data_IF_018214227571
#
_entry.id   IF_018214227571
#
_cell.length_a   1.000
_cell.length_b   1.000
_cell.length_c   1.000
_cell.angle_alpha   90.00
_cell.angle_beta   90.00
_cell.angle_gamma   90.00
#
_symmetry.space_group_name_H-M   'P 1'
#
loop_
_entity.id
_entity.type
_entity.pdbx_description
1 polymer ?
#
# COMPACT_ATOMS: atom_id res chain seq x y z
N UNK A 1 34.57 14.10 16.20
CA UNK A 1 34.77 13.49 17.46
C UNK A 1 33.34 11.89 17.13
N UNK A 2 34.35 10.41 17.36
CA UNK A 2 33.61 9.17 17.73
C UNK A 2 33.73 9.05 18.95
N UNK A 3 32.02 8.67 19.14
CA UNK A 3 31.80 8.08 20.75
C UNK A 3 30.96 7.33 20.20
N UNK A 4 31.82 5.86 21.57
CA UNK A 4 30.95 4.78 21.12
C UNK A 4 30.28 4.70 22.22
N UNK A 5 28.74 4.22 22.63
CA UNK A 5 28.11 4.07 23.97
C UNK A 5 27.67 2.45 23.69
N UNK A 6 27.68 2.12 25.11
CA UNK A 6 27.02 0.65 24.90
C UNK A 6 25.58 0.86 25.11
N UNK A 7 24.51 0.74 24.50
CA UNK A 7 23.01 0.27 24.97
C UNK A 7 22.34 -0.53 24.97
N UNK A 8 22.39 -0.79 27.09
CA UNK A 8 21.99 -2.63 27.32
C UNK A 8 20.33 -2.79 27.11
N UNK A 9 20.29 -3.29 26.24
CA UNK A 9 18.85 -3.57 26.08
C UNK A 9 18.40 -5.17 26.57
N UNK A 10 17.11 -5.83 26.89
CA UNK A 10 17.07 -6.86 27.37
C UNK A 10 16.78 -7.92 25.97
N UNK A 11 17.12 -8.86 25.76
CA UNK A 11 17.41 -9.86 25.44
C UNK A 11 15.78 -10.67 25.08
N UNK A 12 15.51 -9.98 23.71
CA UNK A 12 14.20 -10.31 23.34
C UNK A 12 13.32 -11.33 22.29
N UNK A 13 12.97 -12.07 23.45
CA UNK A 13 12.28 -13.33 22.52
C UNK A 13 11.74 -13.58 21.24
N UNK A 14 11.96 -14.43 20.31
CA UNK A 14 11.43 -14.36 19.20
C UNK A 14 10.34 -14.29 19.00
N UNK A 15 9.59 -13.58 18.30
CA UNK A 15 7.66 -13.63 18.21
C UNK A 15 7.54 -13.16 17.00
N UNK A 16 6.49 -13.16 16.21
CA UNK A 16 5.96 -12.52 15.47
C UNK A 16 5.93 -10.88 14.95
N UNK A 17 6.41 -10.06 15.98
CA UNK A 17 6.62 -8.86 16.19
C UNK A 17 7.92 -8.15 15.59
N UNK A 18 7.96 -7.48 14.54
CA UNK A 18 9.44 -6.73 14.63
C UNK A 18 9.36 -5.43 15.96
N UNK A 19 11.29 -5.39 15.82
CA UNK A 19 11.49 -4.54 17.53
C UNK A 19 12.61 -3.77 16.35
N UNK A 20 12.43 -2.34 16.46
CA UNK A 20 13.13 -0.99 16.36
C UNK A 20 13.77 -0.84 17.70
N UNK A 21 14.95 -0.38 17.82
CA UNK A 21 15.44 0.58 18.66
C UNK A 21 15.68 2.02 17.94
N UNK A 22 15.07 3.08 18.93
CA UNK A 22 14.86 4.59 18.60
C UNK A 22 15.96 5.14 19.24
N UNK A 23 16.85 5.42 18.93
CA UNK A 23 17.58 7.14 19.66
C UNK A 23 17.46 8.05 19.14
N UNK A 24 17.12 8.87 20.13
CA UNK A 24 16.89 10.21 19.94
C UNK A 24 17.58 10.90 20.56
N UNK A 25 18.81 12.17 19.92
CA UNK A 25 19.33 12.93 20.53
C UNK A 25 18.22 14.57 20.92
N UNK A 26 18.18 15.03 22.37
CA UNK A 26 17.40 15.71 22.34
C UNK A 26 18.10 17.01 23.01
N UNK A 27 17.86 18.16 22.85
CA UNK A 27 18.39 19.59 23.73
C UNK A 27 18.48 19.24 25.01
N UNK A 28 19.86 19.87 25.78
CA UNK A 28 19.89 19.59 27.37
C UNK A 28 19.14 20.90 28.19
N UNK A 29 19.39 21.93 27.32
CA UNK A 29 18.64 23.26 28.05
C UNK A 29 17.97 23.94 26.60
N UNK A 30 17.06 24.86 27.57
CA UNK A 30 16.48 25.73 26.45
C UNK A 30 17.07 26.65 25.63
N UNK A 31 16.55 27.11 24.29
CA UNK A 31 17.16 27.98 23.33
C UNK A 31 16.17 29.12 23.21
N UNK A 32 17.17 30.03 22.71
CA UNK A 32 15.91 31.59 22.31
C UNK A 32 14.40 30.96 21.88
N UNK A 33 14.72 30.19 20.76
CA UNK A 33 13.04 29.62 20.33
C UNK A 33 12.50 28.23 20.26
N UNK A 34 13.42 27.49 21.07
CA UNK A 34 13.08 26.04 20.87
C UNK A 34 13.71 25.56 22.51
N UNK A 35 12.55 24.76 23.12
CA UNK A 35 12.67 24.01 24.66
C UNK A 35 13.70 23.05 24.73
N UNK A 36 13.67 22.71 25.74
CA UNK A 36 14.36 21.73 26.49
C UNK A 36 13.85 20.25 25.90
N UNK A 37 14.32 19.54 25.70
CA UNK A 37 14.09 18.24 25.54
C UNK A 37 13.45 18.32 23.75
N UNK A 38 13.47 19.44 22.86
CA UNK A 38 13.22 19.40 21.66
C UNK A 38 14.74 18.30 21.40
N UNK A 39 13.56 17.35 20.54
CA UNK A 39 14.07 15.96 19.26
C UNK A 39 15.02 16.69 18.73
N UNK A 40 16.61 16.89 18.45
CA UNK A 40 17.22 17.47 17.56
C UNK A 40 17.61 16.71 16.43
N UNK A 41 17.64 15.38 16.76
CA UNK A 41 18.04 14.00 15.59
C UNK A 41 17.27 12.49 16.20
N UNK A 42 16.76 11.94 15.69
CA UNK A 42 15.80 10.76 15.76
C UNK A 42 17.03 9.63 14.41
N UNK A 43 17.56 8.42 15.08
CA UNK A 43 17.46 7.44 14.00
C UNK A 43 17.08 6.32 14.48
N UNK A 44 16.78 5.56 13.87
CA UNK A 44 15.93 3.92 14.02
C UNK A 44 16.30 2.61 13.55
N UNK A 45 16.60 1.76 13.86
CA UNK A 45 17.39 0.73 13.42
C UNK A 45 16.55 -0.60 13.58
N UNK A 46 16.02 -1.44 12.81
CA UNK A 46 15.38 -2.96 12.73
C UNK A 46 16.63 -3.66 13.41
N UNK A 47 15.64 -4.48 14.86
CA UNK A 47 16.56 -5.44 15.43
C UNK A 47 16.82 -6.71 14.71
N UNK A 48 17.75 -7.15 14.39
CA UNK A 48 17.63 -8.71 14.08
C UNK A 48 17.26 -9.99 15.31
N UNK A 49 16.18 -9.26 15.31
CA UNK A 49 15.38 -10.68 16.27
C UNK A 49 14.62 -11.74 15.28
N UNK A 50 14.92 -12.93 15.02
CA UNK A 50 14.54 -14.11 14.17
C UNK A 50 13.15 -13.87 14.64
N UNK A 51 12.28 -13.44 13.49
CA UNK A 51 10.46 -13.70 13.62
C UNK A 51 10.20 -15.01 13.29
N UNK A 52 10.18 -15.21 14.43
CA UNK A 52 8.89 -16.38 14.38
C UNK A 52 7.58 -16.45 13.40
N UNK A 53 7.90 -16.80 12.15
CA UNK A 53 6.64 -17.01 11.50
C UNK A 53 5.90 -18.04 11.74
N UNK A 54 5.17 -17.95 12.91
CA UNK A 54 4.35 -18.41 13.71
C UNK A 54 2.91 -17.66 12.15
N UNK A 55 2.82 -18.42 11.52
CA UNK A 55 1.55 -18.65 10.84
C UNK A 55 1.10 -19.72 11.53
N UNK A 56 0.55 -19.44 12.64
CA UNK A 56 -0.70 -20.11 13.02
C UNK A 56 -1.63 -20.18 12.08
N UNK A 57 -2.05 -21.51 11.34
CA UNK A 57 -3.54 -21.88 10.93
C UNK A 57 -4.33 -21.08 11.85
N UNK A 58 -4.81 -19.80 11.92
CA UNK A 58 -6.03 -19.51 12.28
C UNK A 58 -6.78 -19.94 11.48
N UNK A 59 -7.63 -20.92 11.98
CA UNK A 59 -8.70 -21.28 11.26
C UNK A 59 -9.52 -20.44 10.58
N UNK A 60 -9.02 -19.76 9.62
CA UNK A 60 -10.14 -18.95 9.29
C UNK A 60 -11.81 -19.60 9.01
N UNK A 61 -12.74 -18.47 8.84
CA UNK A 61 -13.62 -18.84 8.56
C UNK A 61 -13.12 -18.44 6.58
N UNK A 62 -14.19 -19.74 6.03
CA UNK A 62 -14.68 -19.92 4.83
C UNK A 62 -15.03 -18.95 3.82
N UNK A 63 -14.03 -18.72 2.87
CA UNK A 63 -14.86 -17.56 1.72
C UNK A 63 -15.47 -17.54 1.45
N UNK A 64 -16.62 -17.21 1.21
CA UNK A 64 -17.65 -17.16 0.10
C UNK A 64 -17.46 -16.72 -0.98
N UNK A 65 -17.76 -17.09 -2.18
CA UNK A 65 -17.52 -16.17 -3.39
C UNK A 65 -19.29 -16.07 -4.18
N UNK A 66 -19.62 -14.87 -3.88
CA UNK A 66 -21.01 -14.32 -4.81
C UNK A 66 -20.75 -14.04 -6.16
N UNK A 67 -21.17 -14.44 -7.18
CA UNK A 67 -21.26 -13.56 -8.45
C UNK A 67 -22.70 -12.73 -8.34
N UNK A 68 -22.68 -11.44 -8.92
CA UNK A 68 -23.66 -10.88 -8.92
C UNK A 68 -23.57 -10.32 -10.63
N UNK A 69 -25.03 -9.89 -10.76
CA UNK A 69 -24.82 -9.45 -11.84
C UNK A 69 -23.92 -7.88 -12.32
N UNK A 70 -23.83 -6.96 -11.22
CA UNK A 70 -22.75 -5.75 -11.47
C UNK A 70 -21.01 -6.11 -10.90
N UNK A 71 -21.01 -7.25 -10.57
CA UNK A 71 -19.74 -7.92 -10.00
C UNK A 71 -19.04 -9.08 -9.08
N UNK A 72 -18.50 -9.11 -8.69
CA UNK A 72 -18.44 -10.25 -7.86
C UNK A 72 -18.30 -10.03 -6.22
N UNK A 73 -18.57 -10.49 -5.37
CA UNK A 73 -18.68 -10.44 -4.04
C UNK A 73 -17.89 -11.55 -2.88
N UNK A 74 -17.23 -10.98 -2.20
CA UNK A 74 -16.14 -12.20 -1.94
C UNK A 74 -15.81 -11.58 -0.76
N UNK A 75 -16.08 -12.38 0.78
CA UNK A 75 -16.13 -12.22 1.99
C UNK A 75 -16.51 -13.74 3.13
N UNK A 76 -16.66 -13.19 4.22
CA UNK A 76 -17.27 -14.51 5.24
C UNK A 76 -17.64 -13.33 6.21
N UNK A 77 -17.98 -13.72 7.95
CA UNK A 77 -18.45 -13.25 8.89
C UNK A 77 -17.58 -11.78 8.88
N UNK A 78 -16.34 -11.63 8.95
CA UNK A 78 -15.52 -10.79 9.72
C UNK A 78 -15.21 -9.78 8.38
N UNK A 79 -15.61 -9.85 6.74
CA UNK A 79 -14.96 -8.85 6.06
C UNK A 79 -15.99 -9.32 4.91
N UNK A 80 -16.28 -8.05 4.24
CA UNK A 80 -16.73 -8.12 2.02
C UNK A 80 -16.08 -7.42 1.58
N UNK A 81 -15.64 -7.80 0.19
CA UNK A 81 -15.09 -7.04 -0.79
C UNK A 81 -15.98 -7.11 -2.27
N UNK A 82 -15.96 -6.35 -2.71
CA UNK A 82 -16.70 -6.18 -4.09
C UNK A 82 -16.03 -5.59 -5.18
N UNK A 83 -16.10 -6.23 -5.81
CA UNK A 83 -15.52 -5.83 -7.70
C UNK A 83 -16.37 -5.87 -8.55
N UNK A 84 -16.35 -4.40 -9.29
CA UNK A 84 -17.29 -4.08 -10.13
C UNK A 84 -16.40 -5.06 -11.70
N UNK A 85 -17.96 -5.86 -12.26
CA UNK A 85 -17.84 -6.40 -13.13
C UNK A 85 -17.31 -5.57 -14.37
N UNK A 86 -17.96 -4.67 -14.34
CA UNK A 86 -17.75 -2.92 -15.18
C UNK A 86 -16.35 -2.39 -15.38
N UNK A 87 -15.56 -2.06 -14.36
CA UNK A 87 -14.30 -1.62 -14.51
C UNK A 87 -13.31 -2.17 -13.81
N UNK A 88 -13.95 -4.10 -13.06
CA UNK A 88 -12.90 -4.34 -12.67
C UNK A 88 -12.11 -4.08 -11.03
N UNK A 89 -12.45 -3.20 -10.79
CA UNK A 89 -11.78 -2.29 -9.85
C UNK A 89 -12.31 -2.50 -8.07
N UNK A 90 -12.09 -2.90 -7.20
CA UNK A 90 -12.25 -3.09 -6.07
C UNK A 90 -12.93 -1.83 -5.58
N UNK A 91 -14.31 -1.60 -4.88
CA UNK A 91 -15.56 -0.73 -5.13
C UNK A 91 -15.84 -0.64 -3.55
N UNK A 92 -16.07 -1.64 -2.90
CA UNK A 92 -16.29 -1.53 -1.62
C UNK A 92 -15.53 -2.69 -0.92
N UNK A 93 -14.96 -2.42 0.22
CA UNK A 93 -14.25 -3.28 1.46
C UNK A 93 -14.59 -3.20 2.87
N UNK A 94 -15.67 -3.47 3.31
CA UNK A 94 -16.20 -3.76 4.56
C UNK A 94 -15.55 -4.86 5.50
N UNK A 95 -15.37 -4.17 6.98
CA UNK A 95 -14.96 -5.24 7.86
C UNK A 95 -15.99 -5.27 8.99
N UNK A 96 -16.38 -6.44 9.34
CA UNK A 96 -17.44 -6.01 10.38
C UNK A 96 -18.76 -5.40 9.91
N UNK A 97 -19.09 -5.32 8.77
CA UNK A 97 -20.14 -4.26 7.91
C UNK A 97 -19.74 -2.88 8.08
N UNK A 98 -18.63 -2.52 8.49
CA UNK A 98 -18.40 -0.93 8.33
C UNK A 98 -17.64 -1.06 6.94
N UNK A 99 -17.85 0.14 6.12
CA UNK A 99 -17.42 0.33 5.02
C UNK A 99 -16.05 1.31 4.90
N UNK A 100 -15.32 1.07 4.74
CA UNK A 100 -13.84 1.31 4.92
C UNK A 100 -13.59 2.58 3.69
N UNK A 101 -13.90 2.25 2.31
CA UNK A 101 -13.20 2.65 1.35
C UNK A 101 -14.42 3.88 0.93
N UNK A 102 -14.05 5.03 0.13
CA UNK A 102 -14.71 5.76 -0.38
C UNK A 102 -14.85 6.07 -2.12
N UNK A 103 -13.44 5.57 -2.43
CA UNK A 103 -13.45 5.27 -3.71
C UNK A 103 -12.14 3.98 -3.34
N UNK A 104 -12.19 3.05 -4.03
CA UNK A 104 -11.63 2.13 -4.38
C UNK A 104 -10.02 1.72 -4.76
N UNK A 105 -9.58 0.88 -4.39
CA UNK A 105 -7.97 0.71 -5.35
C UNK A 105 -7.88 1.05 -6.19
N UNK A 106 -7.06 2.05 -6.94
CA UNK A 106 -6.70 2.51 -8.59
C UNK A 106 -5.07 2.83 -8.22
N UNK A 107 -4.69 2.19 -9.82
CA UNK A 107 -3.25 2.46 -10.19
C UNK A 107 -2.85 4.14 -10.20
N UNK A 108 -1.80 4.55 -9.38
CA UNK A 108 -1.58 6.02 -9.56
C UNK A 108 0.26 6.27 -10.00
N UNK A 109 0.36 6.79 -11.07
CA UNK A 109 1.38 7.18 -11.48
C UNK A 109 2.03 8.83 -11.51
N UNK A 110 1.06 9.56 -11.22
CA UNK A 110 1.22 10.64 -11.07
C UNK A 110 1.56 11.35 -9.09
N UNK A 111 2.66 12.26 -9.06
CA UNK A 111 2.75 12.62 -7.86
C UNK A 111 2.32 14.16 -8.39
N UNK A 112 2.38 14.88 -7.25
CA UNK A 112 2.54 16.85 -6.97
C UNK A 112 3.71 16.88 -7.21
N UNK A 113 3.97 18.22 -8.31
CA UNK A 113 5.33 18.57 -8.55
C UNK A 113 6.48 18.82 -7.17
N UNK A 114 7.57 19.01 -7.44
CA UNK A 114 8.31 19.96 -6.82
C UNK A 114 8.82 20.47 -7.62
N UNK A 115 9.20 22.18 -6.74
CA UNK A 115 10.14 23.08 -7.22
C UNK A 115 11.26 22.59 -8.65
N UNK A 116 11.54 21.65 -8.78
CA UNK A 116 12.49 21.30 -9.55
C UNK A 116 12.10 20.62 -10.99
N UNK A 117 10.46 20.08 -10.89
CA UNK A 117 10.38 19.64 -11.65
C UNK A 117 9.24 20.45 -12.73
N UNK A 118 9.03 21.86 -12.07
CA UNK A 118 8.78 22.98 -13.08
C UNK A 118 9.34 23.46 -13.73
N UNK A 119 10.93 23.76 -13.64
CA UNK A 119 11.79 24.50 -14.81
C UNK A 119 12.19 23.23 -15.61
N UNK A 120 12.11 21.64 -15.09
CA UNK A 120 12.34 20.76 -16.35
C UNK A 120 11.51 20.44 -17.16
N UNK A 121 10.17 20.55 -17.03
CA UNK A 121 9.28 20.96 -17.76
C UNK A 121 8.47 19.58 -17.92
N UNK A 122 8.86 18.81 -16.65
CA UNK A 122 8.27 17.50 -15.83
C UNK A 122 6.63 17.28 -16.13
N UNK A 123 5.81 18.38 -15.67
CA UNK A 123 4.56 18.79 -15.83
C UNK A 123 4.08 18.58 -17.31
N UNK A 124 4.55 18.78 -18.21
CA UNK A 124 3.99 18.66 -19.90
C UNK A 124 4.67 17.48 -20.29
N UNK A 125 5.54 17.40 -20.18
CA UNK A 125 6.09 15.67 -20.64
C UNK A 125 5.42 14.57 -20.15
N UNK A 126 4.74 14.52 -18.64
CA UNK A 126 4.52 13.38 -18.29
C UNK A 126 3.01 13.49 -18.00
N UNK A 127 2.32 14.81 -18.37
CA UNK A 127 0.87 14.72 -18.07
C UNK A 127 0.09 13.08 -18.58
N UNK A 128 0.50 12.62 -19.74
CA UNK A 128 -0.28 11.15 -19.66
C UNK A 128 -0.67 10.52 -18.57
N UNK A 129 0.52 10.51 -17.66
CA UNK A 129 0.40 10.02 -16.49
C UNK A 129 -0.74 10.15 -15.42
N UNK A 130 -1.11 11.47 -15.59
CA UNK A 130 -1.56 11.83 -14.28
C UNK A 130 -3.38 11.00 -13.73
N UNK A 131 -3.53 10.58 -15.44
CA UNK A 131 -5.33 10.00 -15.08
C UNK A 131 -5.20 8.85 -16.08
N UNK A 132 -4.48 7.61 -15.97
CA UNK A 132 -3.98 6.77 -16.79
C UNK A 132 -5.03 5.83 -16.54
N UNK A 133 -5.73 5.42 -15.85
CA UNK A 133 -7.14 5.09 -15.49
C UNK A 133 -8.60 5.07 -16.55
N UNK A 134 -8.50 6.98 -16.61
CA UNK A 134 -9.47 7.29 -17.30
C UNK A 134 -10.25 6.91 -18.34
N UNK A 135 -9.16 6.23 -19.33
CA UNK A 135 -9.38 5.45 -20.61
C UNK A 135 -9.02 4.49 -20.94
N UNK A 136 -8.63 3.84 -19.82
CA UNK A 136 -8.52 2.08 -19.62
C UNK A 136 -9.89 1.57 -20.15
N UNK A 137 -9.17 0.19 -20.90
CA UNK A 137 -10.45 -0.84 -21.20
C UNK A 137 -10.20 -2.08 -20.19
N UNK A 138 -11.01 -2.26 -19.40
CA UNK A 138 -11.03 -4.19 -18.50
C UNK A 138 -11.15 -4.95 -19.83
N UNK A 139 -10.03 -5.60 -19.96
CA UNK A 139 -9.62 -7.13 -20.85
C UNK A 139 -10.64 -7.60 -20.33
N UNK A 140 -10.13 -8.02 -18.99
CA UNK A 140 -10.24 -9.82 -18.21
C UNK A 140 -10.63 -9.40 -17.19
N UNK A 141 -11.62 -9.83 -16.17
CA UNK A 141 -11.77 -9.90 -14.69
C UNK A 141 -12.18 -11.61 -14.51
N UNK A 142 -10.96 -12.31 -13.78
CA UNK A 142 -10.95 -13.40 -13.38
C UNK A 142 -10.82 -13.45 -12.11
N UNK A 143 -11.01 -14.89 -11.60
CA UNK A 143 -10.88 -15.35 -10.12
C UNK A 143 -10.95 -16.64 -9.91
N UNK A 144 -9.82 -17.22 -9.06
CA UNK A 144 -9.99 -18.41 -8.67
C UNK A 144 -10.35 -18.68 -7.31
N UNK A 145 -10.17 -19.88 -6.71
CA UNK A 145 -10.76 -19.86 -5.17
C UNK A 145 -10.13 -21.32 -5.06
N UNK A 146 -9.40 -21.35 -4.32
CA UNK A 146 -8.90 -22.55 -3.22
C UNK A 146 -9.76 -23.22 -3.06
N UNK A 147 -9.43 -24.94 -2.86
CA UNK A 147 -10.24 -26.13 -2.71
C UNK A 147 -11.01 -25.82 -1.13
N UNK A 148 -9.77 -24.95 -0.34
CA UNK A 148 -9.82 -25.10 1.07
C UNK A 148 -10.56 -23.97 1.77
N UNK A 149 -10.97 -23.11 0.57
CA UNK A 149 -11.49 -21.76 0.91
C UNK A 149 -11.00 -20.76 1.17
N UNK A 150 -9.51 -20.76 1.43
CA UNK A 150 -8.71 -19.98 2.59
C UNK A 150 -8.50 -19.06 1.80
N UNK A 151 -8.13 -18.97 0.56
CA UNK A 151 -7.61 -18.18 -0.41
C UNK A 151 -8.31 -17.76 -1.45
N UNK A 152 -8.86 -16.80 -2.32
CA UNK A 152 -9.36 -16.10 -3.40
C UNK A 152 -8.62 -15.21 -4.49
N UNK A 153 -7.78 -15.35 -5.51
CA UNK A 153 -7.76 -14.72 -6.08
C UNK A 153 -8.36 -14.15 -7.20
N UNK A 154 -8.00 -12.79 -7.29
CA UNK A 154 -9.02 -12.36 -8.00
C UNK A 154 -7.68 -11.43 -8.93
N UNK A 155 -7.79 -11.41 -10.40
CA UNK A 155 -7.25 -10.60 -11.65
C UNK A 155 -7.88 -9.73 -12.27
N UNK A 156 -7.37 -8.81 -12.38
CA UNK A 156 -8.01 -7.85 -13.51
C UNK A 156 -7.11 -7.34 -14.52
N UNK A 157 -7.09 -7.33 -15.74
CA UNK A 157 -6.33 -7.06 -16.88
C UNK A 157 -6.99 -5.80 -17.45
N UNK A 158 -5.99 -4.86 -17.80
CA UNK A 158 -6.36 -3.88 -18.23
C UNK A 158 -5.80 -3.09 -19.11
N UNK A 159 -6.26 -2.18 -20.22
CA UNK A 159 -5.45 -1.77 -21.42
C UNK A 159 -5.43 -0.37 -21.14
N UNK A 160 -4.24 0.23 -21.14
CA UNK A 160 -4.34 2.08 -20.89
C UNK A 160 -4.38 2.77 -22.38
N UNK A 161 -5.12 3.10 -22.84
CA UNK A 161 -5.16 3.61 -24.35
C UNK A 161 -4.24 4.79 -25.03
N UNK A 162 -4.38 5.50 -23.68
CA UNK A 162 -2.95 6.37 -24.10
C UNK A 162 -1.73 6.28 -24.13
N UNK A 163 -1.17 5.14 -23.40
CA UNK A 163 0.46 4.66 -22.90
C UNK A 163 0.33 3.44 -24.08
N UNK A 164 -0.54 2.88 -24.74
CA UNK A 164 -0.31 1.73 -25.30
C UNK A 164 0.05 0.38 -24.59
N UNK A 165 -0.37 0.43 -23.46
CA UNK A 165 0.29 -0.50 -22.18
C UNK A 165 -0.55 -1.16 -21.69
N UNK A 166 0.10 -2.36 -21.14
CA UNK A 166 -1.03 -3.11 -20.37
C UNK A 166 -1.19 -3.20 -18.90
N UNK A 167 -1.91 -3.08 -17.79
CA UNK A 167 -1.77 -3.19 -16.25
C UNK A 167 -2.39 -4.48 -16.21
N UNK A 168 -2.04 -5.07 -14.85
CA UNK A 168 -2.31 -6.28 -14.23
C UNK A 168 -2.58 -5.89 -12.72
N UNK A 169 -4.02 -6.19 -12.70
CA UNK A 169 -3.84 -6.09 -10.84
C UNK A 169 -4.51 -7.11 -10.13
N UNK A 170 -3.41 -8.14 -9.52
CA UNK A 170 -3.86 -9.18 -9.01
C UNK A 170 -4.24 -8.88 -7.03
N UNK A 171 -5.28 -9.67 -6.93
CA UNK A 171 -5.93 -9.32 -5.34
C UNK A 171 -5.73 -11.04 -4.80
N UNK A 172 -4.51 -11.02 -3.60
CA UNK A 172 -4.89 -12.40 -2.80
C UNK A 172 -5.28 -11.69 -2.05
N UNK A 173 -6.90 -12.81 -1.53
CA UNK A 173 -7.44 -12.33 -0.78
C UNK A 173 -7.72 -13.72 0.48
N UNK A 174 -7.42 -13.24 1.62
CA UNK A 174 -7.29 -14.43 2.54
C UNK A 174 -8.54 -14.67 3.38
N UNK A 175 -8.69 -15.48 4.10
CA UNK A 175 -9.62 -16.16 4.93
C UNK A 175 -9.84 -14.94 6.45
N UNK A 176 -8.76 -14.39 6.98
CA UNK A 176 -8.66 -13.75 8.03
C UNK A 176 -8.93 -11.76 7.59
N UNK A 177 -9.47 -11.72 6.71
CA UNK A 177 -9.25 -10.59 5.84
C UNK A 177 -7.99 -9.67 5.46
N UNK A 178 -7.15 -10.45 5.57
CA UNK A 178 -5.65 -9.79 4.59
C UNK A 178 -5.90 -9.68 3.41
N UNK A 179 -5.99 -8.67 2.72
CA UNK A 179 -5.74 -8.50 1.04
C UNK A 179 -4.23 -8.13 0.67
N UNK A 180 -3.77 -8.79 -0.12
CA UNK A 180 -2.57 -9.04 -0.76
C UNK A 180 -2.64 -8.41 -2.04
N UNK A 181 -1.96 -6.92 -2.70
CA UNK A 181 -2.06 -6.63 -3.89
C UNK A 181 -1.10 -6.21 -4.48
N UNK A 182 -1.23 -6.89 -5.46
CA UNK A 182 0.02 -6.86 -7.08
C UNK A 182 -0.21 -6.34 -7.92
N UNK A 183 0.67 -5.24 -8.48
CA UNK A 183 0.29 -4.24 -9.64
C UNK A 183 1.57 -4.97 -10.77
N UNK A 184 1.23 -5.57 -12.08
CA UNK A 184 2.78 -5.22 -13.19
C UNK A 184 1.61 -4.50 -13.76
N UNK A 185 2.45 -3.78 -14.27
CA UNK A 185 2.76 -2.67 -15.93
C UNK A 185 3.64 -3.43 -16.64
N UNK A 186 3.14 -3.60 -17.97
CA UNK A 186 3.60 -3.87 -19.48
C UNK A 186 3.79 -2.91 -20.39
N UNK A 187 4.78 -2.17 -20.65
CA UNK A 187 4.92 -1.36 -21.29
C UNK A 187 4.57 -2.07 -23.20
N UNK A 188 3.80 -1.10 -23.60
CA UNK A 188 3.79 -1.53 -25.13
C UNK A 188 4.71 -0.75 -25.97
N UNK A 189 4.69 -1.18 -27.42
CA UNK A 189 5.45 -0.13 -28.23
C UNK A 189 5.75 0.90 -28.53
N UNK A 190 4.94 1.75 -28.26
CA UNK A 190 4.76 3.58 -27.90
C UNK A 190 5.77 4.02 -27.27
N UNK A 191 6.53 5.32 -27.36
CA UNK A 191 7.78 5.56 -26.69
C UNK A 191 7.27 6.12 -25.18
N UNK A 192 7.50 6.05 -24.46
CA UNK A 192 6.85 6.62 -22.88
C UNK A 192 7.54 7.55 -22.70
N UNK A 193 7.61 8.77 -21.89
CA UNK A 193 7.85 9.63 -20.90
C UNK A 193 8.16 8.72 -19.83
N UNK A 194 8.75 9.40 -18.99
CA UNK A 194 9.63 8.83 -17.61
C UNK A 194 8.04 8.81 -16.70
N UNK A 195 7.80 8.07 -15.66
CA UNK A 195 6.78 7.93 -14.75
C UNK A 195 7.11 8.56 -13.79
N UNK A 196 6.21 9.36 -13.54
CA UNK A 196 6.63 10.16 -12.34
C UNK A 196 6.68 9.63 -10.74
N UNK A 197 5.93 8.51 -10.91
CA UNK A 197 5.37 7.67 -9.49
C UNK A 197 4.73 6.28 -10.08
N UNK A 198 5.42 5.28 -9.49
CA UNK A 198 4.55 3.97 -9.40
C UNK A 198 3.75 3.28 -8.14
N UNK A 199 2.56 3.65 -8.37
CA UNK A 199 2.34 3.08 -7.27
C UNK A 199 0.69 2.69 -7.26
N UNK A 200 -0.41 3.27 -6.12
CA UNK A 200 -1.82 2.66 -5.86
C UNK A 200 -2.58 4.08 -5.30
N UNK A 201 -3.73 4.20 -5.51
CA UNK A 201 -4.33 4.77 -4.18
C UNK A 201 -5.29 4.28 -4.23
N UNK A 202 -6.06 5.04 -3.12
CA UNK A 202 -7.49 4.76 -2.11
C UNK A 202 -7.94 5.62 -1.56
N UNK A 203 -8.82 6.09 -1.23
CA UNK A 203 -9.66 7.00 -0.43
C UNK A 203 -10.38 6.39 0.85
N UNK A 204 -10.54 6.54 2.21
CA UNK A 204 -10.61 5.78 2.78
C UNK A 204 -11.77 6.71 3.92
N UNK A 205 -12.91 6.46 4.47
CA UNK A 205 -14.11 6.80 5.20
C UNK A 205 -13.21 7.91 6.31
N UNK A 206 -13.69 9.25 6.37
CA UNK A 206 -13.18 9.77 7.56
C UNK A 206 -13.17 9.82 9.01
N UNK A 207 -12.97 7.92 9.12
CA UNK A 207 -12.93 7.69 10.21
C UNK A 207 -11.21 7.24 10.88
N UNK A 208 -10.91 7.24 9.58
CA UNK A 208 -9.55 6.33 8.91
C UNK A 208 -8.58 7.65 8.79
N UNK A 209 -8.95 8.95 10.13
CA UNK A 209 -7.92 9.83 9.80
C UNK A 209 -6.30 10.35 10.78
N UNK A 210 -6.03 8.46 11.22
CA UNK A 210 -4.65 8.76 11.45
C UNK A 210 -4.05 7.49 10.96
N UNK A 211 -2.33 8.15 10.30
CA UNK A 211 -1.86 7.46 10.10
C UNK A 211 -0.40 7.35 11.14
N UNK A 212 0.09 5.93 11.06
CA UNK A 212 1.51 5.68 11.80
C UNK A 212 2.41 5.13 10.30
N UNK A 213 3.76 5.82 10.40
CA UNK A 213 4.70 5.26 9.67
C UNK A 213 5.67 4.90 10.87
N UNK A 214 6.06 3.54 10.49
CA UNK A 214 7.17 3.01 10.92
C UNK A 214 8.26 2.84 9.58
N UNK A 215 8.93 3.51 9.44
CA UNK A 215 10.22 3.43 8.42
C UNK A 215 11.83 3.97 9.31
N UNK A 216 12.45 3.04 8.42
CA UNK A 216 13.75 2.78 9.30
C UNK A 216 14.72 3.70 8.46
N UNK A 217 14.72 4.48 7.58
CA UNK A 217 15.82 5.10 6.88
C UNK A 217 14.68 6.85 6.65
N UNK A 218 14.26 7.34 7.25
CA UNK A 218 14.02 8.74 7.13
C UNK A 218 14.68 9.95 6.70
N UNK A 219 15.25 10.07 5.61
CA UNK A 219 16.38 10.99 4.90
C UNK A 219 15.41 12.39 4.54
N UNK A 220 16.23 13.20 5.06
CA UNK A 220 16.07 14.78 5.14
C UNK A 220 15.76 15.26 3.67
N UNK A 221 15.43 14.69 2.92
CA UNK A 221 15.63 14.96 1.57
C UNK A 221 14.30 14.25 0.24
N UNK A 222 14.15 13.51 0.96
CA UNK A 222 12.77 12.85 -0.07
C UNK A 222 11.42 13.65 0.25
#
# INVERSE_FOLDING_TARGET
QHMEMTVPFRKIKPDSREYFLKVETLLKNDKPYVSKDFIVAMDQWQLPVERQEGVKMVTHEPIVVSRQENGLKIGNKEFDVEFSAVSGEMISLKYKGEEMLLAGLQPNFWRPSTDNDVPSGLLSRCIGWKEPMKNSKLLKLDMQVEPDSSLVIVVADYYLQEQESAIQMTYHILGNGIIKVEMAFTPGNKPLSEMPRFGMRMILTKEYDRMSVSYTHLRAHE
#
